data_IF_285184835374
#
_entry.id   IF_285184835374
#
_cell.length_a   1.000
_cell.length_b   1.000
_cell.length_c   1.000
_cell.angle_alpha   90.00
_cell.angle_beta   90.00
_cell.angle_gamma   90.00
#
_symmetry.space_group_name_H-M   'P 1'
#
loop_
_entity.id
_entity.type
_entity.pdbx_description
1 polymer ?
#
# COMPACT_ATOMS: atom_id res chain seq x y z
N UNK A 1 -15.74 73.32 -7.25
CA UNK A 1 -16.23 72.55 -8.17
C UNK A 1 -15.01 71.57 -8.38
N UNK A 2 -14.77 70.54 -8.25
CA UNK A 2 -13.36 69.52 -8.70
C UNK A 2 -14.29 68.75 -9.26
N UNK A 3 -13.87 68.50 -10.91
CA UNK A 3 -14.53 67.50 -12.01
C UNK A 3 -13.45 66.09 -11.93
N UNK A 4 -13.76 65.46 -10.94
CA UNK A 4 -13.48 64.38 -11.42
C UNK A 4 -13.64 63.44 -12.46
N UNK A 5 -12.53 63.11 -13.10
CA UNK A 5 -12.20 62.74 -14.52
C UNK A 5 -12.86 60.96 -13.95
N UNK A 6 -13.51 60.41 -14.48
CA UNK A 6 -13.61 58.73 -14.33
C UNK A 6 -12.44 58.13 -15.45
N UNK A 7 -11.76 57.48 -14.54
CA UNK A 7 -11.19 56.25 -14.90
C UNK A 7 -11.91 55.57 -16.19
N UNK A 8 -11.03 55.57 -17.27
CA UNK A 8 -11.12 54.32 -18.83
C UNK A 8 -11.19 53.17 -18.46
N UNK A 9 -12.36 52.32 -18.68
CA UNK A 9 -12.44 51.06 -17.99
C UNK A 9 -11.13 50.11 -19.19
N UNK A 10 -10.08 49.43 -18.19
CA UNK A 10 -8.93 49.23 -18.73
C UNK A 10 -9.65 47.31 -18.81
N UNK A 11 -8.60 46.43 -19.88
CA UNK A 11 -8.93 45.34 -19.97
C UNK A 11 -8.03 44.21 -18.93
N UNK A 12 -8.30 43.91 -18.38
CA UNK A 12 -7.84 42.66 -17.17
C UNK A 12 -7.21 41.58 -17.96
N UNK A 13 -5.97 41.54 -18.42
CA UNK A 13 -5.08 40.08 -18.97
C UNK A 13 -5.46 38.93 -17.84
N UNK A 14 -6.24 38.02 -18.34
CA UNK A 14 -6.91 36.83 -17.84
C UNK A 14 -5.63 35.95 -17.13
N UNK A 15 -4.66 35.94 -18.20
CA UNK A 15 -3.70 35.12 -18.27
C UNK A 15 -2.35 35.51 -17.96
N UNK A 16 -2.06 36.74 -17.58
CA UNK A 16 -1.22 37.29 -17.10
C UNK A 16 0.12 36.87 -15.22
N UNK A 17 1.15 36.76 -15.74
CA UNK A 17 1.88 36.12 -15.08
C UNK A 17 1.55 37.10 -13.27
N UNK A 18 1.72 36.05 -12.16
CA UNK A 18 1.92 36.46 -11.21
C UNK A 18 2.63 37.52 -10.66
N UNK A 19 3.61 38.25 -11.20
CA UNK A 19 4.52 39.07 -10.36
C UNK A 19 4.03 40.94 -11.50
N UNK A 20 3.22 40.57 -12.80
CA UNK A 20 2.56 41.69 -13.26
C UNK A 20 0.69 41.62 -12.32
N UNK A 21 0.54 40.46 -12.16
CA UNK A 21 -0.58 40.91 -11.61
C UNK A 21 -1.10 41.47 -10.03
N UNK A 22 0.41 41.15 -9.65
CA UNK A 22 0.78 41.63 -8.43
C UNK A 22 0.99 43.64 -8.23
N UNK A 23 1.97 43.74 -9.40
CA UNK A 23 2.29 44.99 -9.33
C UNK A 23 1.08 45.44 -9.79
N UNK A 24 -0.17 45.64 -10.45
CA UNK A 24 -1.34 46.12 -11.08
C UNK A 24 -1.24 46.53 -12.65
N UNK A 25 -0.05 45.72 -13.40
CA UNK A 25 0.56 46.25 -14.34
C UNK A 25 0.16 45.66 -15.30
N UNK A 26 0.01 46.09 -16.70
CA UNK A 26 -0.18 45.13 -17.72
C UNK A 26 0.70 43.99 -18.23
N UNK A 27 0.96 42.74 -18.25
CA UNK A 27 1.35 41.63 -18.63
C UNK A 27 1.21 41.55 -20.07
N UNK A 28 2.43 41.53 -21.10
CA UNK A 28 2.96 41.39 -22.43
C UNK A 28 2.68 39.28 -22.72
N UNK A 29 2.44 38.93 -21.55
CA UNK A 29 1.88 37.40 -21.91
C UNK A 29 3.25 36.35 -22.82
N UNK A 30 4.46 37.08 -23.06
CA UNK A 30 5.19 36.04 -23.59
C UNK A 30 6.00 35.44 -22.51
N UNK A 31 5.80 34.09 -23.01
CA UNK A 31 6.79 32.83 -22.23
C UNK A 31 8.19 33.05 -23.13
N UNK A 32 9.13 32.35 -22.77
CA UNK A 32 9.03 31.91 -21.01
C UNK A 32 9.11 32.71 -19.92
N UNK A 33 9.14 33.85 -20.11
CA UNK A 33 9.55 35.41 -19.35
C UNK A 33 8.69 36.57 -20.26
N UNK A 34 7.95 36.96 -19.56
CA UNK A 34 7.35 38.76 -19.90
C UNK A 34 8.30 39.32 -20.26
N UNK A 35 8.27 40.90 -20.78
CA UNK A 35 9.35 41.71 -20.82
C UNK A 35 9.46 42.45 -19.69
N UNK A 36 7.82 42.57 -18.92
CA UNK A 36 8.23 43.96 -17.68
C UNK A 36 8.84 42.65 -16.63
N UNK A 37 8.94 42.01 -16.44
CA UNK A 37 9.46 40.87 -15.48
C UNK A 37 11.18 41.02 -15.63
N UNK A 38 11.61 40.74 -17.01
CA UNK A 38 12.51 40.41 -17.47
C UNK A 38 13.32 42.41 -17.70
N UNK A 39 12.90 42.76 -17.42
CA UNK A 39 12.96 44.72 -17.54
C UNK A 39 13.21 45.12 -15.89
N UNK A 40 12.54 44.47 -15.45
CA UNK A 40 12.31 44.49 -13.83
C UNK A 40 13.34 43.56 -13.16
N UNK A 41 14.23 43.09 -13.62
CA UNK A 41 15.12 41.80 -13.21
C UNK A 41 14.44 40.75 -12.24
N UNK A 42 13.22 40.64 -12.07
CA UNK A 42 12.18 39.42 -11.29
C UNK A 42 12.05 38.58 -11.77
N UNK A 43 11.77 37.18 -11.23
CA UNK A 43 12.25 35.83 -11.90
C UNK A 43 10.23 35.92 -12.11
N UNK A 44 10.15 35.57 -13.30
CA UNK A 44 8.73 35.56 -14.01
C UNK A 44 8.01 34.24 -13.81
N UNK A 45 6.77 33.96 -13.24
CA UNK A 45 5.88 33.19 -12.35
C UNK A 45 6.21 31.99 -14.19
N UNK A 46 6.09 32.46 -15.14
CA UNK A 46 5.86 31.62 -16.31
C UNK A 46 6.97 30.81 -16.36
N UNK A 47 8.19 30.90 -16.21
CA UNK A 47 9.50 30.11 -16.02
C UNK A 47 9.19 28.96 -15.38
N UNK A 48 7.99 28.60 -14.54
CA UNK A 48 7.70 27.88 -13.65
C UNK A 48 6.86 26.94 -14.36
N UNK A 49 5.67 27.33 -15.25
CA UNK A 49 5.05 26.53 -15.91
C UNK A 49 5.09 26.04 -17.07
N UNK A 50 6.03 26.65 -18.11
CA UNK A 50 6.93 26.16 -19.19
C UNK A 50 8.32 26.07 -18.80
N UNK A 51 8.58 24.57 -18.54
CA UNK A 51 10.10 23.96 -18.35
C UNK A 51 10.57 24.29 -20.10
N UNK A 52 11.51 24.93 -19.87
CA UNK A 52 12.50 25.41 -21.07
C UNK A 52 13.10 24.17 -21.19
N UNK A 53 13.42 23.84 -22.33
CA UNK A 53 14.64 22.89 -22.87
C UNK A 53 15.44 23.77 -22.76
N UNK A 54 16.66 23.41 -21.69
CA UNK A 54 17.86 24.05 -20.95
C UNK A 54 18.81 23.89 -22.04
N UNK A 55 19.05 24.97 -22.77
CA UNK A 55 20.46 24.82 -23.64
C UNK A 55 21.06 25.17 -22.43
N UNK A 56 22.20 24.78 -22.65
CA UNK A 56 23.87 24.86 -22.02
C UNK A 56 23.78 25.29 -20.12
N UNK A 57 24.74 24.32 -19.68
CA UNK A 57 25.99 24.01 -19.84
C UNK A 57 26.52 25.33 -19.27
N UNK A 58 26.86 25.99 -17.84
CA UNK A 58 27.95 26.42 -17.50
C UNK A 58 28.23 26.38 -15.95
N UNK A 59 28.45 25.69 -15.37
CA UNK A 59 29.01 25.31 -14.10
C UNK A 59 29.63 26.49 -13.70
N UNK A 60 29.34 26.95 -12.80
CA UNK A 60 30.01 28.05 -11.65
C UNK A 60 30.43 27.33 -10.51
N UNK A 61 31.88 26.10 -10.66
CA UNK A 61 32.64 25.88 -9.54
C UNK A 61 33.92 26.94 -9.09
N UNK A 62 34.09 27.88 -8.26
CA UNK A 62 34.78 28.33 -7.82
C UNK A 62 35.82 27.70 -6.69
N UNK A 63 36.67 27.18 -6.98
CA UNK A 63 37.61 27.14 -5.95
C UNK A 63 38.76 27.13 -6.62
N UNK A 64 40.19 27.28 -6.26
CA UNK A 64 41.70 27.43 -6.53
C UNK A 64 42.45 28.36 -7.90
N UNK A 65 43.43 29.02 -7.21
CA UNK A 65 44.08 29.98 -7.67
C UNK A 65 45.42 29.69 -8.48
N UNK A 66 46.57 30.28 -9.17
CA UNK A 66 47.62 30.24 -10.10
C UNK A 66 47.86 28.72 -11.15
N UNK A 67 48.28 29.11 -12.24
CA UNK A 67 49.30 29.87 -12.69
C UNK A 67 49.02 30.10 -14.48
N UNK A 68 49.65 30.26 -14.62
CA UNK A 68 50.02 31.46 -16.06
C UNK A 68 49.98 30.82 -17.51
N UNK A 69 49.38 30.89 -18.89
CA UNK A 69 50.11 30.76 -19.71
C UNK A 69 49.02 31.13 -21.20
N UNK A 70 49.35 32.01 -21.62
CA UNK A 70 49.10 32.60 -23.20
C UNK A 70 48.63 31.81 -24.23
N UNK A 71 48.03 32.58 -25.01
CA UNK A 71 47.73 32.88 -26.17
C UNK A 71 46.91 30.99 -27.14
N UNK A 72 46.19 31.20 -28.13
CA UNK A 72 45.52 31.95 -29.39
C UNK A 72 45.11 31.66 -30.54
N UNK A 73 44.05 32.00 -30.77
CA UNK A 73 42.89 32.22 -32.08
C UNK A 73 41.86 31.16 -32.34
N UNK A 74 40.69 31.62 -32.87
CA UNK A 74 40.01 31.31 -33.36
C UNK A 74 41.12 31.13 -35.01
N UNK A 75 39.87 30.38 -35.85
CA UNK A 75 38.44 30.90 -36.52
C UNK A 75 37.88 30.20 -37.07
N UNK A 76 36.70 30.67 -37.58
CA UNK A 76 35.62 30.26 -38.12
C UNK A 76 35.40 29.10 -39.31
N UNK A 77 34.45 28.41 -39.52
CA UNK A 77 33.58 28.53 -41.15
C UNK A 77 33.59 27.48 -42.05
N UNK A 78 32.64 26.61 -42.35
CA UNK A 78 32.36 25.95 -43.40
C UNK A 78 30.58 25.96 -43.33
N UNK A 79 30.00 26.66 -43.97
CA UNK A 79 29.67 26.52 -45.65
C UNK A 79 28.52 25.22 -45.87
N UNK A 80 27.03 25.75 -46.08
CA UNK A 80 26.27 24.64 -46.73
C UNK A 80 26.66 23.98 -47.55
N UNK A 81 26.35 22.59 -47.63
CA UNK A 81 26.04 21.64 -48.73
C UNK A 81 24.73 21.12 -48.74
N UNK A 82 23.47 20.97 -49.18
CA UNK A 82 22.05 20.28 -49.60
C UNK A 82 22.56 19.13 -50.42
N UNK A 83 22.20 17.78 -50.19
CA UNK A 83 22.24 16.58 -51.01
C UNK A 83 20.74 15.77 -50.35
N UNK A 84 19.62 16.30 -50.90
CA UNK A 84 18.69 15.34 -50.97
C UNK A 84 18.54 14.14 -52.03
N UNK A 85 18.82 12.47 -51.76
CA UNK A 85 18.84 11.77 -53.02
C UNK A 85 17.95 10.49 -52.11
N UNK A 86 16.79 10.15 -52.84
CA UNK A 86 15.95 9.58 -52.40
C UNK A 86 15.71 8.27 -52.83
N UNK A 87 15.28 7.15 -51.98
CA UNK A 87 15.29 5.76 -52.79
C UNK A 87 14.62 5.04 -51.33
N UNK A 88 13.31 4.51 -51.42
CA UNK A 88 12.45 3.95 -50.65
C UNK A 88 12.40 2.23 -50.14
N UNK A 89 12.53 1.79 -48.90
CA UNK A 89 12.23 0.45 -48.46
C UNK A 89 11.66 0.72 -46.82
N UNK A 90 10.39 -0.20 -46.53
CA UNK A 90 9.65 0.03 -45.19
C UNK A 90 9.87 -0.25 -43.94
N UNK A 91 9.60 0.82 -43.15
CA UNK A 91 9.65 0.36 -41.96
C UNK A 91 8.86 -0.49 -41.22
N UNK A 92 9.46 -1.59 -40.84
CA UNK A 92 8.14 -2.82 -40.27
C UNK A 92 7.41 -2.35 -38.57
N UNK A 93 6.45 -2.90 -38.58
CA UNK A 93 5.44 -2.88 -37.63
C UNK A 93 6.02 -2.22 -36.21
N UNK A 94 5.43 -1.73 -35.51
CA UNK A 94 5.98 -1.15 -34.31
C UNK A 94 5.59 -2.46 -33.23
N UNK A 95 7.49 -2.58 -33.44
CA UNK A 95 7.91 -2.90 -32.05
C UNK A 95 7.61 -2.07 -30.78
N UNK A 96 7.03 -2.29 -29.72
CA UNK A 96 6.59 -1.25 -28.51
C UNK A 96 8.50 -1.25 -28.09
N UNK A 97 8.97 -0.38 -28.50
CA UNK A 97 10.09 0.40 -27.49
C UNK A 97 10.19 0.71 -26.29
N UNK A 98 10.04 -0.30 -25.20
CA UNK A 98 10.12 0.42 -23.60
C UNK A 98 11.31 1.39 -23.67
N UNK A 99 10.36 2.44 -23.70
CA UNK A 99 11.54 3.81 -23.64
C UNK A 99 12.06 3.30 -21.41
N UNK A 100 12.87 4.13 -21.80
CA UNK A 100 13.79 3.57 -19.87
C UNK A 100 12.61 4.32 -19.15
N UNK A 101 12.26 3.42 -18.25
CA UNK A 101 11.65 4.40 -17.05
C UNK A 101 12.14 5.55 -16.74
N UNK A 102 11.67 6.46 -16.69
CA UNK A 102 12.27 7.78 -16.15
C UNK A 102 11.68 8.01 -14.74
N UNK A 103 12.05 6.91 -13.97
CA UNK A 103 11.32 6.95 -12.49
C UNK A 103 12.70 7.96 -11.78
N UNK A 104 12.50 9.15 -12.19
CA UNK A 104 12.99 10.09 -11.73
C UNK A 104 12.63 10.28 -9.87
N UNK A 105 13.55 9.70 -8.95
CA UNK A 105 13.14 9.45 -7.86
C UNK A 105 13.21 10.92 -7.32
N UNK A 106 11.98 11.27 -6.82
CA UNK A 106 11.41 13.01 -6.13
C UNK A 106 11.43 13.22 -4.44
N UNK A 107 11.45 14.59 -4.31
CA UNK A 107 12.11 14.82 -2.88
C UNK A 107 10.58 14.54 -1.74
N UNK A 108 9.65 14.31 -2.74
CA UNK A 108 8.09 13.52 -1.97
C UNK A 108 9.33 11.67 -1.72
N UNK A 109 9.82 11.05 -2.72
CA UNK A 109 9.78 10.08 -2.41
C UNK A 109 10.97 9.50 -0.97
N UNK A 110 11.79 10.92 -1.12
CA UNK A 110 13.06 10.86 0.03
C UNK A 110 12.36 10.93 1.18
N UNK A 111 11.15 12.02 1.11
CA UNK A 111 10.33 12.24 2.48
C UNK A 111 9.60 10.82 2.98
N UNK A 112 9.07 10.15 1.87
CA UNK A 112 8.45 9.03 2.19
C UNK A 112 9.36 8.10 3.00
N UNK A 113 10.83 7.70 2.16
CA UNK A 113 11.52 6.96 2.91
C UNK A 113 12.01 7.28 4.06
N UNK A 114 12.27 8.36 4.57
CA UNK A 114 12.87 9.15 5.40
C UNK A 114 11.87 8.59 6.51
N UNK A 115 10.37 8.98 6.17
CA UNK A 115 9.23 8.57 7.35
C UNK A 115 9.34 7.34 7.52
N UNK A 116 9.07 6.41 6.53
CA UNK A 116 9.51 4.73 6.89
C UNK A 116 10.45 4.38 7.99
N UNK A 117 11.26 4.92 7.32
CA UNK A 117 12.79 4.51 8.49
C UNK A 117 12.85 4.75 9.33
N UNK A 118 12.38 6.41 9.66
CA UNK A 118 12.40 7.01 11.41
C UNK A 118 11.35 6.68 12.39
N UNK A 119 9.96 6.38 11.57
CA UNK A 119 8.59 6.84 12.22
C UNK A 119 7.77 5.31 11.90
N UNK A 120 7.83 5.08 9.95
CA UNK A 120 6.87 4.15 9.79
C UNK A 120 6.96 2.69 10.40
N UNK A 121 8.18 2.09 10.43
CA UNK A 121 8.19 0.32 10.83
C UNK A 121 7.66 0.19 11.78
N UNK A 122 7.81 1.01 12.98
CA UNK A 122 7.46 0.60 14.46
C UNK A 122 5.75 0.61 14.19
N UNK A 123 5.47 1.40 13.11
CA UNK A 123 3.93 1.36 13.73
C UNK A 123 3.01 0.13 12.87
N UNK A 124 3.85 -0.87 12.34
CA UNK A 124 3.28 -2.01 11.87
C UNK A 124 4.14 -3.44 12.20
N UNK A 125 5.21 -3.10 12.81
CA UNK A 125 6.33 -4.60 13.39
C UNK A 125 6.17 -4.07 14.91
N UNK A 126 6.25 -5.08 15.71
CA UNK A 126 6.07 -5.33 17.04
C UNK A 126 6.96 -5.38 18.19
N UNK A 127 7.76 -5.86 17.21
CA UNK A 127 9.01 -6.29 18.05
C UNK A 127 10.58 -5.71 17.47
N UNK A 128 11.32 -5.85 18.14
CA UNK A 128 12.67 -4.78 17.63
C UNK A 128 13.54 -5.48 16.87
N UNK A 129 13.50 -6.80 16.77
CA UNK A 129 14.41 -6.80 15.69
C UNK A 129 13.73 -7.29 14.08
N UNK A 130 12.53 -7.53 14.27
CA UNK A 130 11.61 -7.28 13.07
C UNK A 130 11.85 -6.07 12.84
N UNK A 131 12.00 -4.84 13.73
CA UNK A 131 11.53 -3.51 12.80
C UNK A 131 13.52 -3.20 12.94
N UNK A 132 14.09 -3.61 12.86
CA UNK A 132 15.41 -3.47 12.46
C UNK A 132 15.74 -4.45 10.82
N UNK A 133 15.13 -5.33 10.93
CA UNK A 133 14.88 -6.07 9.54
C UNK A 133 14.47 -5.20 8.46
N UNK A 134 13.86 -4.36 8.91
CA UNK A 134 12.40 -3.94 8.45
C UNK A 134 12.87 -2.03 7.66
N UNK A 135 13.82 -1.92 8.25
CA UNK A 135 14.55 -0.54 8.56
C UNK A 135 15.66 -0.47 7.54
N UNK A 136 16.00 -1.34 7.81
CA UNK A 136 17.81 -2.00 7.15
C UNK A 136 17.87 -2.66 6.06
N UNK A 137 17.63 -4.11 6.17
CA UNK A 137 17.96 -4.98 5.25
C UNK A 137 16.61 -4.94 4.31
N UNK A 138 15.32 -4.61 4.44
CA UNK A 138 14.34 -4.49 3.46
C UNK A 138 14.06 -3.20 2.87
N UNK A 139 14.84 -2.48 3.19
CA UNK A 139 15.79 -0.76 2.75
C UNK A 139 16.35 -1.20 1.25
N UNK A 140 17.63 -1.95 2.27
CA UNK A 140 18.67 -2.09 1.11
C UNK A 140 18.65 -3.21 -0.03
N UNK A 141 17.06 -4.37 0.42
CA UNK A 141 16.66 -4.79 -0.84
C UNK A 141 15.65 -3.87 -1.57
N UNK A 142 14.88 -3.06 -1.26
CA UNK A 142 14.33 -2.05 -2.24
C UNK A 142 15.05 -1.38 -3.15
N UNK A 143 16.23 -0.93 -3.14
CA UNK A 143 17.17 -0.26 -3.57
C UNK A 143 17.59 -1.34 -4.75
N UNK A 144 17.57 -2.47 -4.90
CA UNK A 144 17.65 -3.45 -5.81
C UNK A 144 16.31 -4.23 -6.22
N UNK A 145 15.27 -4.09 -5.74
CA UNK A 145 13.97 -4.66 -6.08
C UNK A 145 13.23 -3.17 -6.46
N UNK A 146 12.35 -2.61 -7.42
CA UNK A 146 11.69 -1.46 -7.85
C UNK A 146 10.39 -1.39 -7.11
N UNK A 147 9.93 -2.92 -6.99
CA UNK A 147 8.64 -3.08 -6.55
C UNK A 147 8.60 -2.99 -5.24
N UNK A 148 9.24 -3.12 -4.81
CA UNK A 148 9.50 -3.51 -2.77
C UNK A 148 10.03 -1.44 -2.51
N UNK A 149 10.37 -1.17 -3.31
CA UNK A 149 10.74 0.47 -2.94
C UNK A 149 9.27 1.23 -3.23
N UNK A 150 8.76 0.61 -3.98
CA UNK A 150 6.95 1.10 -4.19
C UNK A 150 6.47 1.27 -3.33
N UNK A 151 6.42 -0.50 -2.64
CA UNK A 151 5.25 -0.75 -1.35
C UNK A 151 6.26 0.27 -0.83
N UNK A 152 7.24 0.12 0.06
CA UNK A 152 7.53 0.77 0.94
C UNK A 152 7.37 2.49 0.82
N UNK A 153 7.34 3.08 0.32
CA UNK A 153 6.95 4.04 -0.06
C UNK A 153 5.71 4.29 -0.53
N UNK A 154 5.05 3.85 -0.83
CA UNK A 154 3.14 3.48 -0.91
C UNK A 154 2.26 3.66 0.14
N UNK A 155 2.98 2.51 1.67
CA UNK A 155 2.88 2.60 2.73
C UNK A 155 3.21 3.75 3.46
N UNK A 156 4.23 4.02 3.48
CA UNK A 156 4.61 5.70 4.13
C UNK A 156 4.00 6.64 3.41
N UNK A 157 3.46 7.01 2.10
CA UNK A 157 2.71 7.61 1.98
C UNK A 157 1.26 7.09 2.78
N UNK A 158 0.46 6.30 2.84
CA UNK A 158 -0.70 5.74 3.13
C UNK A 158 -0.70 5.96 4.82
N UNK A 159 0.44 5.73 5.57
CA UNK A 159 0.69 6.53 7.09
C UNK A 159 0.76 8.04 7.27
N UNK A 160 1.41 8.24 6.47
CA UNK A 160 1.56 10.15 6.10
C UNK A 160 -0.17 10.51 6.00
N UNK A 161 -0.63 10.03 5.15
CA UNK A 161 -2.44 10.35 4.96
C UNK A 161 -3.43 10.68 6.09
N UNK A 162 -2.64 9.76 6.93
CA UNK A 162 -3.25 9.31 8.18
C UNK A 162 -2.97 10.88 9.52
N UNK A 163 -1.38 10.64 9.33
CA UNK A 163 -0.84 11.56 9.99
C UNK A 163 -0.87 12.85 10.31
N UNK A 164 -1.25 12.96 8.92
CA UNK A 164 -1.54 14.05 7.86
C UNK A 164 -2.26 14.90 7.34
N UNK A 165 -3.69 15.39 8.38
CA UNK A 165 -5.55 15.55 8.02
C UNK A 165 -5.34 16.45 6.71
N UNK A 166 -4.45 17.39 6.60
CA UNK A 166 -4.44 18.61 5.94
C UNK A 166 -3.49 18.53 4.58
N UNK A 167 -2.89 17.34 4.38
CA UNK A 167 -2.31 16.83 3.25
C UNK A 167 -2.66 15.30 2.78
N UNK A 168 -3.49 14.79 3.71
CA UNK A 168 -4.23 13.18 3.56
C UNK A 168 -4.42 13.59 1.73
N UNK A 169 -5.49 14.10 1.02
CA UNK A 169 -5.38 13.56 -0.46
C UNK A 169 -3.83 13.38 -0.98
N UNK A 170 -3.20 14.94 -0.96
CA UNK A 170 -2.29 14.09 -1.74
C UNK A 170 -0.93 12.93 -1.33
N UNK A 171 -0.72 12.48 -0.14
CA UNK A 171 -0.41 11.19 0.41
C UNK A 171 -0.97 10.10 0.04
N UNK A 172 -2.45 10.11 0.13
CA UNK A 172 -3.10 8.72 -0.61
C UNK A 172 -3.09 8.77 -1.84
N UNK A 173 -3.14 9.99 -2.89
CA UNK A 173 -2.72 9.77 -4.47
C UNK A 173 -1.53 9.26 -4.62
N UNK A 174 -0.25 9.53 -4.00
CA UNK A 174 0.92 9.34 -3.47
C UNK A 174 1.50 7.80 -3.91
N UNK A 175 0.26 7.01 -2.66
CA UNK A 175 0.33 5.76 -1.92
C UNK A 175 -0.30 5.05 -2.91
N UNK A 176 -1.36 5.74 -3.53
CA UNK A 176 -2.61 4.88 -5.40
C UNK A 176 -1.04 4.51 -6.13
N UNK A 177 -0.57 5.71 -6.51
CA UNK A 177 0.36 5.63 -7.53
C UNK A 177 1.54 4.60 -7.27
N UNK A 178 2.31 4.57 -6.16
CA UNK A 178 3.44 3.98 -5.88
C UNK A 178 2.47 2.48 -5.67
N UNK A 179 1.54 2.27 -5.07
CA UNK A 179 0.76 0.78 -5.25
C UNK A 179 0.64 0.48 -6.23
N UNK A 180 0.20 0.50 -6.57
CA UNK A 180 0.08 0.64 -8.85
C UNK A 180 1.41 0.11 -9.13
N UNK A 181 2.41 0.86 -9.26
CA UNK A 181 3.40 0.54 -9.68
C UNK A 181 4.22 -0.62 -8.94
N UNK A 182 4.11 -0.79 -7.66
CA UNK A 182 4.68 -1.91 -6.88
C UNK A 182 4.20 -3.20 -7.29
N UNK A 183 2.84 -3.39 -7.55
CA UNK A 183 1.52 -4.46 -7.65
C UNK A 183 2.21 -4.72 -9.05
N UNK A 184 2.22 -3.67 -10.45
CA UNK A 184 2.79 -4.18 -11.29
C UNK A 184 4.21 -4.88 -12.03
N UNK A 185 5.27 -4.52 -10.66
CA UNK A 185 6.55 -4.65 -11.02
C UNK A 185 6.48 -6.08 -10.16
N UNK A 186 5.92 -6.36 -9.08
CA UNK A 186 6.06 -7.58 -8.28
C UNK A 186 5.24 -8.81 -8.87
N UNK A 187 3.91 -8.78 -10.17
CA UNK A 187 3.64 -9.80 -10.27
C UNK A 187 5.00 -10.34 -11.69
N UNK A 188 5.45 -9.57 -11.89
CA UNK A 188 6.79 -10.56 -12.76
C UNK A 188 7.77 -11.00 -12.23
N UNK A 189 8.05 -10.63 -10.77
CA UNK A 189 8.73 -11.20 -9.72
C UNK A 189 8.29 -12.34 -9.29
N UNK A 190 7.50 -12.21 -8.93
CA UNK A 190 6.65 -13.57 -8.34
C UNK A 190 6.64 -14.55 -9.59
N UNK A 191 6.81 -14.40 -10.46
CA UNK A 191 5.68 -15.20 -11.81
C UNK A 191 7.21 -16.17 -12.00
N UNK A 192 8.49 -15.29 -11.61
CA UNK A 192 10.21 -16.23 -11.63
C UNK A 192 10.46 -16.15 -10.41
N UNK A 193 10.36 -16.71 -9.59
CA UNK A 193 11.01 -16.75 -7.52
C UNK A 193 12.28 -17.36 -7.60
N UNK A 194 13.23 -16.79 -7.75
CA UNK A 194 14.76 -17.21 -7.24
C UNK A 194 15.23 -16.59 -5.80
N UNK A 195 16.60 -17.15 -5.32
CA UNK A 195 17.12 -17.32 -4.05
C UNK A 195 17.57 -15.79 -4.10
N UNK A 196 17.27 -14.89 -5.47
CA UNK A 196 17.96 -13.41 -5.03
C UNK A 196 16.55 -12.78 -5.11
N UNK A 197 15.69 -13.04 -4.79
CA UNK A 197 14.60 -12.05 -5.01
C UNK A 197 13.12 -12.46 -3.90
N UNK A 198 13.85 -13.92 -3.60
CA UNK A 198 12.85 -14.22 -2.42
C UNK A 198 12.67 -13.62 -1.36
N UNK A 199 13.33 -13.04 -0.98
CA UNK A 199 13.11 -12.41 -0.06
C UNK A 199 12.44 -10.67 0.19
N UNK A 200 12.84 -10.10 -1.01
CA UNK A 200 12.42 -9.29 -1.56
C UNK A 200 10.74 -9.28 -1.32
N UNK A 201 10.25 -10.86 -2.16
CA UNK A 201 8.74 -10.88 -2.56
C UNK A 201 7.95 -11.32 -1.34
N UNK A 202 8.80 -11.92 -0.07
CA UNK A 202 8.65 -12.28 1.31
C UNK A 202 8.28 -10.84 1.93
N UNK A 203 9.12 -10.12 1.82
CA UNK A 203 9.38 -8.68 2.52
C UNK A 203 7.91 -7.86 1.83
N UNK A 204 7.54 -7.77 0.41
CA UNK A 204 6.47 -7.20 -0.18
C UNK A 204 5.46 -7.79 0.33
N UNK A 205 5.15 -8.88 0.21
CA UNK A 205 3.67 -9.65 0.97
C UNK A 205 3.52 -9.49 2.58
N UNK A 206 4.19 -9.15 3.41
CA UNK A 206 4.74 -9.05 4.54
C UNK A 206 3.99 -7.33 4.58
N UNK A 207 4.95 -6.14 3.83
CA UNK A 207 4.05 -4.92 4.08
C UNK A 207 2.64 -4.87 3.56
N UNK A 208 2.42 -5.28 2.44
CA UNK A 208 1.24 -5.49 1.59
C UNK A 208 0.39 -5.95 2.57
N UNK A 209 0.77 -6.83 3.27
CA UNK A 209 -1.00 -6.94 4.24
C UNK A 209 -1.18 -5.80 5.18
N UNK A 210 -0.35 -5.15 5.64
CA UNK A 210 -0.18 -3.74 6.61
C UNK A 210 -1.32 -3.07 5.81
N UNK A 211 -0.61 -2.77 4.65
CA UNK A 211 -1.46 -1.96 3.76
C UNK A 211 -2.36 -2.08 3.52
N UNK A 212 -2.87 -3.26 3.07
CA UNK A 212 -4.02 -4.18 2.73
C UNK A 212 -5.46 -3.48 4.22
N UNK A 213 -4.84 -3.45 5.49
CA UNK A 213 -5.56 -3.21 6.42
C UNK A 213 -5.45 -2.17 6.81
N UNK A 214 -4.39 -1.60 6.80
CA UNK A 214 -4.57 0.46 6.70
C UNK A 214 -5.07 1.00 5.52
N UNK A 215 -5.75 0.34 4.97
CA UNK A 215 -6.23 1.46 3.51
C UNK A 215 -7.45 1.30 3.13
N UNK A 216 -8.07 0.38 4.57
CA UNK A 216 -9.69 0.65 4.44
C UNK A 216 -10.44 1.79 5.12
N UNK A 217 -11.56 1.97 3.81
CA UNK A 217 -12.31 3.53 4.28
C UNK A 217 -13.04 3.10 4.65
N UNK A 218 -14.04 3.90 5.71
CA UNK A 218 -15.24 3.83 6.06
C UNK A 218 -16.03 4.11 5.24
N UNK A 219 -16.21 5.06 4.32
CA UNK A 219 -17.17 5.14 3.07
C UNK A 219 -16.73 4.64 1.94
N UNK A 220 -16.09 4.08 1.73
CA UNK A 220 -15.85 2.83 0.33
C UNK A 220 -16.36 1.31 0.95
N UNK A 221 -16.99 0.54 0.52
CA UNK A 221 -16.95 -1.08 0.75
C UNK A 221 -15.81 -1.27 1.31
N UNK A 222 -16.04 -2.57 2.30
CA UNK A 222 -15.26 -2.99 2.62
C UNK A 222 -14.39 -4.15 1.39
N UNK A 223 -13.18 -4.08 1.05
CA UNK A 223 -12.67 -4.69 0.37
C UNK A 223 -11.56 -5.40 0.84
N UNK A 224 -11.63 -5.90 1.97
CA UNK A 224 -10.39 -7.07 2.61
C UNK A 224 -11.19 -8.41 2.08
N UNK A 225 -12.80 -8.60 2.59
CA UNK A 225 -13.17 -9.76 2.60
C UNK A 225 -14.27 -9.88 1.27
N UNK A 226 -14.71 -8.66 0.81
CA UNK A 226 -15.43 -8.38 -0.32
C UNK A 226 -15.16 -7.84 -1.31
N UNK A 227 -15.48 -8.58 -2.55
CA UNK A 227 -15.13 -8.07 -4.02
C UNK A 227 -15.83 -6.96 -4.20
N UNK A 228 -15.85 -6.19 -5.47
CA UNK A 228 -17.12 -5.39 -5.89
C UNK A 228 -18.02 -5.64 -6.54
N UNK A 229 -19.06 -5.24 -5.54
CA UNK A 229 -20.40 -6.22 -6.34
C UNK A 229 -20.61 -5.46 -7.79
N UNK A 230 -20.30 -6.16 -8.84
CA UNK A 230 -20.53 -6.59 -10.38
C UNK A 230 -21.40 -7.12 -10.69
N UNK A 231 -22.48 -6.87 -11.46
CA UNK A 231 -23.56 -7.66 -12.61
C UNK A 231 -22.85 -8.93 -12.81
N UNK A 232 -23.40 -10.03 -11.85
CA UNK A 232 -22.89 -11.55 -12.14
C UNK A 232 -22.27 -12.30 -13.95
N UNK A 233 -22.54 -11.01 -14.48
CA UNK A 233 -22.05 -11.23 -16.07
C UNK A 233 -21.11 -10.60 -16.50
N UNK A 234 -20.04 -9.90 -16.16
CA UNK A 234 -18.56 -9.31 -16.58
C UNK A 234 -17.09 -9.63 -15.59
N UNK A 235 -17.38 -10.24 -14.42
CA UNK A 235 -16.27 -10.20 -13.78
C UNK A 235 -15.96 -11.50 -13.01
N UNK A 236 -15.14 -12.50 -13.88
CA UNK A 236 -14.52 -13.70 -13.96
C UNK A 236 -13.88 -13.47 -11.81
N UNK A 237 -14.06 -12.60 -11.18
CA UNK A 237 -13.75 -12.54 -9.81
C UNK A 237 -14.47 -11.95 -9.22
N UNK A 238 -15.80 -12.55 -8.88
CA UNK A 238 -16.19 -11.95 -7.32
C UNK A 238 -15.72 -11.66 -5.81
N UNK A 239 -14.64 -12.73 -6.01
CA UNK A 239 -13.94 -12.75 -4.16
C UNK A 239 -12.90 -11.69 -3.69
N UNK A 240 -12.55 -11.78 -2.41
CA UNK A 240 -11.79 -11.20 -1.61
C UNK A 240 -10.25 -11.01 -2.50
N UNK A 241 -9.82 -9.81 -2.93
CA UNK A 241 -8.92 -9.63 -3.51
C UNK A 241 -7.35 -10.11 -2.37
N UNK A 242 -7.66 -9.19 -1.44
CA UNK A 242 -6.33 -9.11 -0.44
C UNK A 242 -6.63 -10.36 -0.16
N UNK A 243 -7.39 -11.19 1.05
CA UNK A 243 -6.79 -12.55 1.40
C UNK A 243 -6.38 -13.97 0.25
N UNK A 244 -6.85 -13.75 -1.43
CA UNK A 244 -5.70 -14.25 -2.05
C UNK A 244 -4.17 -13.64 -1.91
N UNK A 245 -4.22 -12.06 -2.27
CA UNK A 245 -2.96 -11.71 -2.11
C UNK A 245 -2.01 -11.88 -1.15
N UNK A 246 -2.63 -12.10 0.01
CA UNK A 246 -1.81 -12.34 1.16
C UNK A 246 -1.58 -13.90 1.43
N UNK A 247 -2.52 -14.69 0.65
CA UNK A 247 -2.36 -16.23 0.35
C UNK A 247 -1.17 -16.31 -0.39
N UNK A 248 -0.52 -15.63 -1.12
CA UNK A 248 0.15 -16.00 -1.89
C UNK A 248 1.49 -15.85 -1.24
N UNK A 249 1.68 -15.09 0.04
CA UNK A 249 2.69 -15.36 1.04
C UNK A 249 3.61 -16.43 1.61
N UNK A 250 2.22 -17.16 1.46
CA UNK A 250 1.86 -18.68 2.30
C UNK A 250 3.01 -19.32 1.26
N UNK A 251 2.68 -19.13 -0.21
CA UNK A 251 3.26 -20.05 -1.17
C UNK A 251 4.34 -19.69 -1.39
N UNK A 252 4.67 -18.65 -1.56
CA UNK A 252 6.33 -18.25 -1.40
C UNK A 252 7.14 -18.75 -0.19
N UNK A 253 6.66 -18.66 1.23
CA UNK A 253 6.86 -19.50 2.62
C UNK A 253 7.26 -20.64 2.24
N UNK A 254 6.30 -21.49 2.04
CA UNK A 254 6.38 -22.60 1.69
C UNK A 254 7.40 -23.31 0.37
N UNK A 255 7.79 -22.80 -0.28
CA UNK A 255 8.73 -22.87 -1.56
C UNK A 255 9.90 -22.57 -1.21
N UNK A 256 10.50 -21.37 -0.23
CA UNK A 256 11.84 -20.62 -0.05
C UNK A 256 11.85 -20.59 1.42
N UNK A 257 10.93 -21.25 2.40
CA UNK A 257 11.52 -21.23 3.57
C UNK A 257 13.44 -21.58 4.23
N UNK A 258 13.67 -22.55 3.69
CA UNK A 258 15.19 -22.93 3.59
C UNK A 258 16.19 -21.30 3.56
N UNK A 259 15.57 -20.80 2.18
CA UNK A 259 16.23 -19.62 1.93
C UNK A 259 16.08 -18.62 3.01
N UNK A 260 15.12 -18.43 3.39
CA UNK A 260 14.44 -17.46 4.43
C UNK A 260 14.93 -17.71 5.40
N UNK A 261 15.17 -18.72 6.24
CA UNK A 261 15.26 -19.19 7.37
C UNK A 261 16.93 -19.20 7.23
N UNK A 262 17.74 -19.43 7.03
CA UNK A 262 19.12 -19.15 6.34
C UNK A 262 19.32 -17.76 6.56
N UNK A 263 18.41 -16.73 5.99
CA UNK A 263 18.34 -15.40 5.46
C UNK A 263 19.06 -14.09 6.91
N UNK A 264 18.70 -12.93 6.75
CA UNK A 264 18.33 -12.28 7.46
C UNK A 264 16.88 -11.98 8.08
N UNK A 265 15.67 -12.72 7.45
CA UNK A 265 14.48 -13.39 7.69
C UNK A 265 14.18 -14.09 8.66
N UNK A 266 15.19 -15.05 8.76
CA UNK A 266 15.14 -15.62 9.91
C UNK A 266 14.36 -15.27 11.64
N UNK A 267 15.00 -13.90 11.68
CA UNK A 267 13.89 -13.40 12.31
C UNK A 267 12.56 -13.17 13.35
N UNK A 268 11.88 -13.60 11.80
CA UNK A 268 10.55 -13.76 11.76
C UNK A 268 10.02 -15.26 11.57
N UNK A 269 11.01 -15.69 11.36
CA UNK A 269 10.85 -17.71 11.06
C UNK A 269 10.96 -18.01 12.58
N UNK A 270 12.09 -17.78 13.14
CA UNK A 270 12.82 -18.16 14.54
C UNK A 270 11.44 -18.68 15.57
N UNK A 271 10.86 -17.81 16.01
CA UNK A 271 9.77 -17.82 16.79
C UNK A 271 9.11 -19.09 16.31
N UNK A 272 8.79 -19.40 15.40
CA UNK A 272 7.75 -20.06 14.93
C UNK A 272 8.33 -21.83 14.67
N UNK A 273 9.58 -21.82 14.78
CA UNK A 273 10.31 -23.17 14.66
C UNK A 273 9.68 -24.23 15.81
N UNK A 274 9.45 -23.36 16.76
CA UNK A 274 8.90 -24.48 18.17
C UNK A 274 7.51 -24.88 18.49
N UNK A 275 6.87 -24.45 17.26
CA UNK A 275 5.32 -24.21 17.33
C UNK A 275 4.84 -25.24 16.05
N UNK A 276 4.74 -26.72 16.81
CA UNK A 276 4.17 -28.00 15.66
C UNK A 276 3.37 -26.94 15.24
N UNK A 277 2.59 -27.25 13.57
CA UNK A 277 1.37 -26.91 12.54
C UNK A 277 0.28 -27.64 13.16
N UNK A 278 0.02 -28.67 13.98
CA UNK A 278 -1.13 -29.33 14.40
C UNK A 278 -1.17 -29.05 16.26
N UNK A 279 -0.49 -28.40 16.66
CA UNK A 279 -0.22 -28.12 18.03
C UNK A 279 -1.41 -26.61 18.10
N UNK A 280 -2.57 -26.78 19.59
CA UNK A 280 -3.00 -25.58 19.61
C UNK A 280 -3.25 -25.73 20.72
N UNK A 281 -2.70 -24.35 21.48
CA UNK A 281 -2.47 -24.32 22.60
C UNK A 281 -3.81 -24.20 23.57
N UNK A 282 -4.19 -24.69 24.64
CA UNK A 282 -5.08 -24.54 25.26
C UNK A 282 -5.85 -23.12 25.86
N UNK A 283 -6.96 -22.75 25.18
CA UNK A 283 -8.09 -22.13 25.27
C UNK A 283 -8.37 -21.49 26.95
N UNK A 284 -8.56 -20.48 26.97
CA UNK A 284 -9.43 -20.18 28.60
C UNK A 284 -10.60 -20.38 28.53
N UNK A 285 -11.69 -21.32 29.42
CA UNK A 285 -13.10 -21.13 29.56
C UNK A 285 -13.66 -20.42 28.80
N UNK A 286 -13.70 -19.30 28.57
CA UNK A 286 -14.40 -17.66 28.24
C UNK A 286 -14.79 -18.72 26.64
N UNK A 287 -12.94 -18.84 26.11
CA UNK A 287 -13.40 -18.73 24.78
C UNK A 287 -13.25 -20.00 24.34
N UNK A 288 -13.15 -21.18 24.94
CA UNK A 288 -13.30 -22.31 24.80
C UNK A 288 -14.91 -22.08 24.78
N UNK A 289 -16.05 -21.81 25.59
CA UNK A 289 -17.08 -22.08 25.48
C UNK A 289 -17.95 -20.99 24.02
N UNK A 290 -16.80 -19.77 23.50
CA UNK A 290 -17.84 -19.36 22.61
C UNK A 290 -17.18 -20.05 21.54
N UNK A 291 -16.48 -20.89 21.17
CA UNK A 291 -15.83 -21.39 19.92
C UNK A 291 -16.53 -22.72 19.88
N UNK A 292 -17.20 -23.47 21.03
CA UNK A 292 -17.86 -24.44 20.99
C UNK A 292 -19.67 -23.80 20.16
N UNK A 293 -19.44 -22.81 20.79
CA UNK A 293 -21.11 -21.98 20.78
C UNK A 293 -21.04 -21.66 18.77
N UNK A 294 -19.83 -21.53 18.38
CA UNK A 294 -19.42 -21.41 16.83
C UNK A 294 -19.84 -22.69 15.97
N UNK A 295 -18.93 -23.76 16.51
CA UNK A 295 -19.30 -25.33 15.91
C UNK A 295 -20.45 -25.41 16.21
N UNK A 296 -21.27 -25.15 16.95
CA UNK A 296 -22.69 -25.73 16.73
C UNK A 296 -23.37 -24.80 15.85
N UNK A 297 -23.02 -24.03 15.42
CA UNK A 297 -23.80 -23.32 14.12
C UNK A 297 -23.96 -23.96 13.15
N UNK A 298 -22.88 -25.23 12.71
CA UNK A 298 -22.91 -26.29 11.51
C UNK A 298 -22.38 -27.51 12.26
N UNK A 299 -23.27 -27.87 13.39
CA UNK A 299 -22.89 -29.21 13.87
C UNK A 299 -23.86 -30.13 13.57
N UNK A 300 -25.18 -29.40 13.24
CA UNK A 300 -26.15 -30.36 13.17
C UNK A 300 -27.10 -29.04 11.97
N UNK A 301 -28.00 -30.71 11.20
CA UNK A 301 -28.38 -30.86 9.71
C UNK A 301 -29.17 -29.91 9.81
N UNK A 302 -30.40 -29.84 10.96
CA UNK A 302 -30.96 -28.58 10.83
C UNK A 302 -31.04 -27.10 10.98
N UNK A 303 -29.67 -26.80 11.60
CA UNK A 303 -29.20 -25.90 11.84
C UNK A 303 -28.43 -24.98 10.73
N UNK A 304 -28.19 -26.15 9.56
CA UNK A 304 -27.20 -25.79 8.49
C UNK A 304 -26.89 -26.47 7.13
N UNK A 305 -27.03 -26.15 6.40
CA UNK A 305 -27.41 -26.58 5.03
C UNK A 305 -26.35 -27.24 4.24
N UNK A 306 -24.90 -26.96 4.55
CA UNK A 306 -23.85 -27.08 4.25
C UNK A 306 -23.67 -28.52 4.31
N UNK A 307 -22.96 -29.19 2.87
CA UNK A 307 -22.64 -30.65 3.18
C UNK A 307 -21.48 -31.06 3.97
N UNK A 308 -21.56 -32.13 4.32
CA UNK A 308 -20.62 -32.40 5.45
C UNK A 308 -19.50 -32.10 5.26
N UNK A 309 -18.72 -32.43 3.64
CA UNK A 309 -17.29 -31.88 3.22
C UNK A 309 -16.81 -30.43 3.68
N UNK A 310 -18.03 -29.21 3.14
CA UNK A 310 -17.87 -28.15 3.69
C UNK A 310 -17.69 -27.76 5.21
N UNK A 311 -18.64 -28.25 6.01
CA UNK A 311 -18.65 -28.10 7.49
C UNK A 311 -16.88 -28.76 7.91
N UNK A 312 -16.64 -29.52 7.62
CA UNK A 312 -14.95 -30.24 8.03
C UNK A 312 -14.53 -29.60 7.97
N UNK A 313 -14.30 -28.76 6.57
CA UNK A 313 -13.32 -27.11 6.23
C UNK A 313 -13.97 -26.40 7.27
N UNK A 314 -14.74 -25.77 7.72
CA UNK A 314 -15.36 -24.75 9.11
C UNK A 314 -14.38 -25.17 9.78
N UNK A 315 -14.60 -26.72 10.49
CA UNK A 315 -14.00 -27.22 11.45
C UNK A 315 -12.45 -27.12 11.54
N UNK A 316 -11.64 -27.25 10.35
CA UNK A 316 -10.57 -26.69 10.41
C UNK A 316 -10.41 -25.69 10.50
N UNK A 317 -10.73 -24.92 10.12
CA UNK A 317 -10.38 -23.15 9.67
C UNK A 317 -10.75 -22.86 10.83
N UNK A 318 -12.15 -23.15 12.28
CA UNK A 318 -11.87 -22.84 13.44
C UNK A 318 -11.15 -23.65 14.42
N UNK A 319 -10.65 -24.43 14.21
CA UNK A 319 -9.02 -25.36 14.68
C UNK A 319 -7.75 -24.26 14.74
N UNK A 320 -8.06 -23.57 13.53
CA UNK A 320 -6.89 -22.46 13.36
C UNK A 320 -7.29 -21.53 13.66
N UNK A 321 -7.88 -21.06 14.18
CA UNK A 321 -8.68 -20.11 14.99
C UNK A 321 -7.92 -19.54 16.13
N UNK A 322 -8.53 -21.24 16.44
CA UNK A 322 -8.50 -21.52 18.14
C UNK A 322 -7.04 -21.32 18.30
N UNK A 323 -5.55 -21.98 17.28
CA UNK A 323 -4.64 -21.75 17.53
C UNK A 323 -4.22 -20.67 17.82
N UNK A 324 -4.22 -19.68 17.00
CA UNK A 324 -3.80 -18.14 16.63
C UNK A 324 -3.94 -17.51 18.11
N UNK A 325 -5.08 -17.99 18.70
CA UNK A 325 -5.67 -17.51 20.14
C UNK A 325 -5.15 -17.83 21.20
N UNK A 326 -4.59 -19.53 21.48
CA UNK A 326 -4.30 -20.01 22.43
C UNK A 326 -2.93 -19.34 22.20
N UNK A 327 -1.84 -19.10 20.91
CA UNK A 327 -0.64 -18.74 21.04
C UNK A 327 -0.27 -16.67 21.42
N UNK A 328 -1.49 -16.27 20.92
CA UNK A 328 -1.40 -15.06 21.61
C UNK A 328 -1.09 -14.94 22.86
N UNK A 329 -1.35 -15.94 23.82
CA UNK A 329 -1.67 -15.83 25.00
C UNK A 329 -0.30 -16.61 25.81
N UNK A 330 0.27 -17.64 24.80
CA UNK A 330 1.61 -18.21 25.09
C UNK A 330 2.59 -17.93 25.28
N UNK A 331 3.69 -17.57 26.53
CA UNK A 331 4.63 -17.00 26.93
C UNK A 331 5.71 -17.74 25.38
N UNK A 332 6.92 -16.37 25.23
CA UNK A 332 7.60 -16.47 23.82
C UNK A 332 6.84 -17.41 22.91
N UNK A 333 5.60 -16.90 22.65
CA UNK A 333 4.87 -16.70 21.30
C UNK A 333 5.59 -16.11 20.25
N UNK A 334 5.29 -16.51 19.08
CA UNK A 334 5.63 -15.73 17.63
C UNK A 334 4.86 -13.94 18.24
N UNK A 335 5.64 -12.88 17.32
CA UNK A 335 4.62 -11.52 17.36
C UNK A 335 3.36 -11.57 17.48
N UNK A 336 2.52 -10.69 18.41
CA UNK A 336 1.36 -10.79 18.16
C UNK A 336 0.46 -10.43 17.02
N UNK A 337 1.28 -9.53 15.79
CA UNK A 337 0.97 -9.41 14.70
C UNK A 337 1.22 -10.84 14.09
N UNK A 338 2.19 -11.31 13.88
CA UNK A 338 2.67 -12.92 13.15
C UNK A 338 1.94 -13.75 13.18
N UNK A 339 1.09 -14.22 14.78
CA UNK A 339 0.68 -15.08 15.13
C UNK A 339 -0.86 -14.97 14.32
N UNK A 340 -1.32 -13.46 14.09
CA UNK A 340 -2.75 -12.82 13.48
C UNK A 340 -2.94 -13.09 12.76
N UNK A 341 -1.69 -12.93 11.60
CA UNK A 341 -1.82 -12.85 10.05
C UNK A 341 -1.52 -14.51 9.48
N UNK A 342 -0.91 -15.22 10.36
CA UNK A 342 -0.87 -16.92 10.05
C UNK A 342 -2.34 -17.40 10.21
N UNK A 343 -3.41 -16.69 10.29
CA UNK A 343 -4.82 -17.35 9.94
C UNK A 343 -4.99 -17.20 8.52
N UNK A 344 -4.59 -16.26 8.25
CA UNK A 344 -5.02 -16.05 6.74
C UNK A 344 -4.46 -17.05 5.83
N UNK A 345 -2.92 -17.26 6.31
CA UNK A 345 -2.16 -18.32 5.28
C UNK A 345 -2.53 -19.28 5.06
N UNK A 346 -3.38 -19.61 5.99
CA UNK A 346 -3.51 -21.33 6.42
C UNK A 346 -5.14 -21.70 6.21
N UNK A 347 -6.10 -20.54 5.99
CA UNK A 347 -7.29 -21.18 5.76
C UNK A 347 -7.42 -22.17 4.78
N UNK A 348 -8.43 -22.53 4.72
CA UNK A 348 -8.72 -23.94 3.04
C UNK A 348 -9.21 -22.79 2.13
N UNK A 349 -8.74 -23.37 1.12
CA UNK A 349 -9.59 -22.14 -0.36
C UNK A 349 -11.10 -22.16 -0.29
N UNK A 350 -11.68 -23.80 0.09
CA UNK A 350 -13.25 -23.55 -0.10
C UNK A 350 -14.30 -22.76 1.31
N UNK A 351 -13.17 -22.31 2.47
CA UNK A 351 -13.19 -21.36 3.28
C UNK A 351 -13.45 -20.42 2.86
N UNK A 352 -11.79 -19.85 2.40
CA UNK A 352 -12.16 -18.68 1.59
C UNK A 352 -13.16 -17.87 0.75
N UNK A 353 -13.73 -18.94 -0.54
CA UNK A 353 -14.39 -18.83 -1.41
C UNK A 353 -16.04 -18.79 -0.41
N UNK A 354 -15.94 -19.46 0.25
CA UNK A 354 -17.23 -19.17 1.22
C UNK A 354 -17.28 -17.62 1.93
N UNK A 355 -16.35 -17.32 2.14
CA UNK A 355 -16.28 -15.83 2.91
C UNK A 355 -16.60 -14.60 1.44
N UNK A 356 -16.05 -15.13 0.72
CA UNK A 356 -16.56 -14.49 -0.56
C UNK A 356 -17.80 -13.83 -0.97
N UNK A 357 -18.36 -15.68 -1.14
CA UNK A 357 -19.81 -15.92 -0.75
C UNK A 357 -20.73 -14.95 0.22
N UNK A 358 -20.58 -14.51 1.16
CA UNK A 358 -20.84 -14.21 2.45
C UNK A 358 -22.04 -15.54 2.92
N UNK A 359 -21.28 -16.35 2.52
CA UNK A 359 -21.83 -17.77 4.03
C UNK A 359 -21.85 -17.32 5.15
N UNK A 360 -23.19 -17.32 5.21
CA UNK A 360 -22.92 -17.05 7.05
C UNK A 360 -22.15 -17.58 7.96
N UNK A 361 -21.93 -18.90 7.73
CA UNK A 361 -21.25 -19.92 8.99
C UNK A 361 -19.82 -19.15 8.85
N UNK A 362 -19.23 -19.18 7.15
CA UNK A 362 -17.90 -18.83 7.44
C UNK A 362 -18.02 -17.11 7.85
N UNK A 363 -18.86 -16.27 7.43
CA UNK A 363 -18.80 -15.27 7.89
C UNK A 363 -18.67 -15.38 9.58
N UNK A 364 -19.06 -16.05 10.22
CA UNK A 364 -19.23 -16.34 12.02
C UNK A 364 -17.92 -16.62 12.18
N UNK A 365 -16.72 -16.98 11.09
CA UNK A 365 -15.67 -17.26 11.78
C UNK A 365 -14.57 -16.36 11.61
N UNK A 366 -15.02 -15.41 10.39
CA UNK A 366 -14.23 -14.16 10.57
C UNK A 366 -14.48 -12.59 11.61
N UNK A 367 -16.20 -12.78 12.27
CA UNK A 367 -16.67 -11.99 13.02
C UNK A 367 -15.83 -12.27 14.21
N UNK A 368 -15.57 -13.83 14.64
CA UNK A 368 -14.87 -13.66 15.50
C UNK A 368 -13.08 -13.90 15.96
N UNK A 369 -12.93 -13.77 14.78
CA UNK A 369 -11.34 -13.65 14.37
C UNK A 369 -11.37 -12.03 14.81
N UNK A 370 -12.49 -11.00 13.90
CA UNK A 370 -11.92 -9.34 14.34
C UNK A 370 -12.61 -8.97 15.59
N UNK A 371 -13.43 -9.49 17.14
CA UNK A 371 -13.28 -9.50 17.64
C UNK A 371 -12.41 -9.77 18.87
N UNK A 372 -11.24 -11.09 18.92
CA UNK A 372 -10.07 -10.93 19.41
C UNK A 372 -8.86 -10.24 18.91
N UNK A 373 -9.07 -9.75 17.45
CA UNK A 373 -7.75 -8.83 16.84
C UNK A 373 -8.40 -7.17 17.44
N UNK A 374 -9.58 -6.75 17.76
CA UNK A 374 -9.69 -5.65 18.96
C UNK A 374 -8.87 -5.99 20.10
N UNK A 375 -9.74 -7.34 20.58
CA UNK A 375 -9.04 -7.49 21.48
C UNK A 375 -7.13 -6.87 22.19
N UNK A 376 -6.63 -7.23 20.72
CA UNK A 376 -5.26 -6.93 20.70
C UNK A 376 -4.95 -5.55 20.70
N UNK A 377 -5.46 -4.44 20.49
CA UNK A 377 -5.46 -3.36 20.05
C UNK A 377 -6.10 -2.62 21.80
N UNK A 378 -7.07 -3.29 22.43
CA UNK A 378 -7.11 -3.07 23.76
C UNK A 378 -6.41 -3.37 24.87
N UNK A 379 -5.58 -4.69 24.47
CA UNK A 379 -3.75 -4.76 25.28
C UNK A 379 -2.94 -4.31 25.08
N UNK A 380 -3.06 -2.97 23.96
CA UNK A 380 -1.84 -2.21 23.71
C UNK A 380 -0.77 -2.80 22.74
N UNK A 381 -0.95 -4.46 22.37
CA UNK A 381 -0.10 -5.01 21.55
C UNK A 381 -0.33 -4.89 20.37
N UNK A 382 -1.54 -4.43 19.71
CA UNK A 382 -1.87 -3.90 17.97
C UNK A 382 -0.97 -2.40 17.93
N UNK A 383 -1.07 -2.09 16.53
CA UNK A 383 -0.20 -1.00 16.60
C UNK A 383 -1.46 -0.25 15.26
N UNK A 384 -1.40 1.08 16.07
CA UNK A 384 -2.39 2.16 15.98
C UNK A 384 -3.38 2.13 14.47
N UNK A 385 -2.00 2.29 13.64
CA UNK A 385 -2.60 2.10 12.14
C UNK A 385 -3.71 0.97 11.44
N UNK A 386 -3.35 -0.15 12.17
CA UNK A 386 -4.36 -1.19 12.03
C UNK A 386 -5.58 -1.02 12.49
N UNK A 387 -6.26 -0.09 13.80
CA UNK A 387 -7.06 0.19 14.29
C UNK A 387 -8.20 0.74 13.59
N UNK A 388 -8.25 1.28 13.19
CA UNK A 388 -9.47 2.06 12.05
C UNK A 388 -9.35 0.69 10.97
N UNK A 389 -8.88 0.36 10.37
CA UNK A 389 -9.09 -0.84 9.50
C UNK A 389 -9.55 -2.26 10.23
N UNK A 390 -9.39 -2.58 11.32
CA UNK A 390 -9.90 -3.71 12.14
C UNK A 390 -11.03 -2.99 12.76
N UNK A 391 -11.28 -2.05 13.04
CA UNK A 391 -12.84 -0.98 13.76
C UNK A 391 -13.71 -0.85 12.72
N UNK A 392 -13.37 -0.57 11.48
CA UNK A 392 -14.14 -0.51 10.15
C UNK A 392 -14.70 -2.08 9.88
N UNK A 393 -13.25 -2.97 9.84
CA UNK A 393 -13.92 -4.34 9.31
C UNK A 393 -14.95 -4.85 10.01
N UNK A 394 -14.73 -4.84 11.08
CA UNK A 394 -15.44 -5.53 12.51
C UNK A 394 -16.83 -5.04 12.54
N UNK A 395 -16.96 -3.21 12.23
CA UNK A 395 -18.28 -2.99 11.96
C UNK A 395 -19.00 -3.31 10.93
N UNK A 396 -18.46 -3.96 9.46
CA UNK A 396 -18.81 -4.35 8.31
C UNK A 396 -19.44 -5.88 8.78
N UNK A 397 -18.58 -6.64 9.68
CA UNK A 397 -19.17 -7.58 9.67
C UNK A 397 -20.12 -7.99 10.83
N UNK A 398 -20.09 -6.96 11.87
CA UNK A 398 -21.21 -6.79 12.74
C UNK A 398 -22.20 -6.55 11.96
N UNK A 399 -22.59 -5.73 11.27
CA UNK A 399 -23.37 -5.26 9.88
C UNK A 399 -24.12 -6.54 9.22
N UNK A 400 -23.18 -6.87 8.13
CA UNK A 400 -23.61 -8.17 7.76
C UNK A 400 -24.47 -9.61 8.78
N UNK A 401 -23.74 -9.85 9.82
CA UNK A 401 -24.64 -10.84 11.01
C UNK A 401 -25.66 -9.96 11.20
N UNK A 402 -25.97 -8.85 11.69
CA UNK A 402 -27.15 -8.21 12.26
C UNK A 402 -27.89 -8.61 10.99
N UNK A 403 -28.17 -8.12 9.43
CA UNK A 403 -28.59 -8.79 8.60
C UNK A 403 -29.28 -9.87 8.56
N UNK A 404 -28.58 -11.15 9.66
CA UNK A 404 -28.46 -12.33 9.26
C UNK A 404 -29.25 -12.57 10.79
N UNK A 405 -29.81 -11.73 11.32
CA UNK A 405 -29.85 -11.41 12.81
C UNK A 405 -31.59 -12.25 12.83
N UNK A 406 -32.34 -12.15 11.24
CA UNK A 406 -33.41 -13.11 11.13
C UNK A 406 -33.57 -14.44 10.78
N UNK A 407 -32.47 -15.11 10.81
CA UNK A 407 -32.23 -16.44 10.59
C UNK A 407 -31.57 -16.89 12.75
N UNK A 408 -32.39 -17.24 13.28
CA UNK A 408 -32.35 -18.09 14.68
C UNK A 408 -30.93 -18.05 15.38
N UNK A 409 -30.00 -18.84 15.78
CA UNK A 409 -29.46 -19.16 17.38
C UNK A 409 -28.35 -18.16 17.06
N UNK A 410 -28.13 -17.53 15.91
CA UNK A 410 -26.27 -16.48 16.32
C UNK A 410 -26.75 -15.36 17.24
N UNK A 411 -27.97 -15.09 17.89
CA UNK A 411 -28.24 -13.80 18.85
C UNK A 411 -26.72 -14.18 19.87
N UNK A 412 -26.91 -14.86 20.33
CA UNK A 412 -25.57 -14.92 21.56
C UNK A 412 -23.90 -14.67 21.20
N UNK A 413 -23.86 -15.08 19.67
CA UNK A 413 -22.64 -14.84 19.41
C UNK A 413 -22.58 -12.91 18.99
N UNK A 414 -23.46 -13.43 18.28
CA UNK A 414 -23.85 -11.52 17.76
C UNK A 414 -23.83 -10.28 18.53
N UNK A 415 -24.18 -10.54 20.04
CA UNK A 415 -24.54 -10.05 21.43
C UNK A 415 -23.36 -10.14 21.60
N UNK A 416 -22.30 -10.71 21.30
CA UNK A 416 -20.72 -11.06 22.37
C UNK A 416 -20.38 -10.34 21.19
N UNK A 417 -19.82 -10.70 19.87
CA UNK A 417 -19.10 -9.57 18.84
C UNK A 417 -19.74 -8.00 19.14
N UNK A 418 -21.02 -7.81 19.19
CA UNK A 418 -21.34 -6.63 19.59
C UNK A 418 -21.10 -6.12 20.67
N UNK A 419 -20.58 -6.87 21.78
CA UNK A 419 -20.42 -5.74 22.80
C UNK A 419 -18.56 -5.81 22.58
N UNK A 420 -17.93 -6.72 22.31
CA UNK A 420 -16.62 -6.52 22.19
C UNK A 420 -16.59 -5.39 21.54
N UNK A 421 -16.96 -5.41 19.98
CA UNK A 421 -16.57 -4.58 18.83
C UNK A 421 -17.23 -3.35 19.07
N UNK A 422 -18.40 -2.60 20.00
CA UNK A 422 -19.10 -1.58 19.80
C UNK A 422 -18.59 -0.79 21.28
N UNK A 423 -17.82 -1.69 22.11
CA UNK A 423 -17.64 -0.91 23.46
C UNK A 423 -15.98 -0.33 23.24
N UNK A 424 -16.03 0.72 22.65
CA UNK A 424 -15.08 2.04 22.59
C UNK A 424 -14.71 3.24 21.64
#
# INVERSE_FOLDING_TARGET
MDVIRPRRPHHKSRTGCLQCKSRKVKCDEKKPSCQKCRSYGSECSYLHTHPMKSLHSHEIQCSSMMRQGSKSKSPTSEILSSKVESSPRPPASPTPSLSPSNHSFSILDMELLHYYTMYGVSDFVDFASGQELFRTTVVEHAFKFPFLMHEILALAALQLSHARPFKAAYYYEASTTHLTSALQLFQSAISDLTAENCQACFAFTTIMFTFAWSSQDSNLPNHLFFGPDCPETVSTFPHSQWVRLYRGSHAILRSTWEDLSRGPFSVLLDPWINFQREYIPPLDPTDDLHVSSISNAWSSSSSCDLPLEQRQKLDRALDMLKRVFGLLRTPNAPSPLSVVMSWFSSIPDEVEAMMGMKVKEALLLVAYYLVHHEELFILGLGTWHLRNGVGYTSGTFVGILRAYHEIGDLKGICTYVTSRVLVK
#
